data_IF_732749915841
#
_entry.id   IF_732749915841
#
_cell.length_a   1.000
_cell.length_b   1.000
_cell.length_c   1.000
_cell.angle_alpha   90.00
_cell.angle_beta   90.00
_cell.angle_gamma   90.00
#
_symmetry.space_group_name_H-M   'P 1'
#
loop_
_entity.id
_entity.type
_entity.pdbx_description
1 polymer ?
#
# COMPACT_ATOMS: atom_id res chain seq x y z
N UNK A 1 70.28 -20.37 8.54
CA UNK A 1 68.28 -20.17 8.42
C UNK A 1 68.30 -18.45 8.75
N UNK A 2 67.37 -18.03 7.50
CA UNK A 2 67.15 -16.96 8.00
C UNK A 2 65.66 -16.40 8.28
N UNK A 3 65.85 -15.67 9.21
CA UNK A 3 64.70 -15.62 9.91
C UNK A 3 63.94 -13.57 9.80
N UNK A 4 63.44 -13.67 8.39
CA UNK A 4 62.67 -12.71 8.06
C UNK A 4 61.57 -12.28 8.91
N UNK A 5 62.04 -11.14 9.87
CA UNK A 5 61.34 -10.17 10.47
C UNK A 5 59.88 -10.08 9.62
N UNK A 6 58.60 -10.46 9.68
CA UNK A 6 57.93 -9.43 9.27
C UNK A 6 56.91 -8.73 9.89
N UNK A 7 57.54 -7.37 9.60
CA UNK A 7 56.09 -6.10 10.69
C UNK A 7 55.16 -6.31 9.76
N UNK A 8 53.71 -6.81 10.02
CA UNK A 8 52.50 -5.97 9.83
C UNK A 8 52.35 -4.74 10.36
N UNK A 9 52.20 -3.48 9.34
CA UNK A 9 51.94 -2.14 10.04
C UNK A 9 50.53 -2.42 10.45
N UNK A 10 50.33 -2.66 11.68
CA UNK A 10 49.23 -2.36 12.23
C UNK A 10 47.49 -2.19 11.07
N UNK A 11 47.27 -3.19 10.68
CA UNK A 11 46.18 -2.92 9.49
C UNK A 11 45.22 -2.37 11.14
N UNK A 12 43.89 -1.53 10.72
CA UNK A 12 42.80 -1.18 11.47
C UNK A 12 42.12 -2.23 11.70
N UNK A 13 42.16 -2.61 12.97
CA UNK A 13 40.98 -3.95 12.60
C UNK A 13 39.98 -4.08 12.54
N UNK A 14 39.32 -3.03 11.73
CA UNK A 14 37.95 -2.79 11.13
C UNK A 14 38.09 -2.30 9.87
N UNK A 15 39.00 -2.24 9.15
CA UNK A 15 39.21 -1.68 7.21
C UNK A 15 38.13 -2.32 6.76
N UNK A 16 38.67 -3.98 6.80
CA UNK A 16 38.22 -4.94 6.03
C UNK A 16 38.36 -6.54 6.81
N UNK A 17 37.09 -6.91 7.23
CA UNK A 17 37.12 -8.46 8.15
C UNK A 17 37.91 -9.30 7.09
N UNK A 18 37.85 -9.76 5.84
CA UNK A 18 37.77 -10.50 4.67
C UNK A 18 39.21 -10.75 3.89
N UNK A 19 40.25 -10.17 4.47
CA UNK A 19 41.64 -10.57 3.70
C UNK A 19 42.82 -10.58 4.48
N UNK A 20 43.07 -12.28 4.23
CA UNK A 20 44.18 -12.64 5.62
C UNK A 20 45.48 -12.71 4.65
N UNK A 21 46.09 -12.84 5.37
CA UNK A 21 47.64 -12.78 4.86
C UNK A 21 48.71 -13.92 5.23
N UNK A 22 48.85 -14.87 4.52
CA UNK A 22 49.99 -15.94 4.71
C UNK A 22 51.18 -15.31 4.79
N UNK A 23 52.42 -16.39 5.44
CA UNK A 23 53.57 -15.48 5.59
C UNK A 23 54.36 -16.60 4.77
N UNK A 24 54.04 -17.99 4.52
CA UNK A 24 55.11 -18.83 3.05
C UNK A 24 54.91 -19.64 2.61
N UNK A 25 54.53 -19.14 0.83
CA UNK A 25 54.76 -18.03 0.20
C UNK A 25 53.98 -17.13 0.81
N UNK A 26 54.50 -15.38 0.56
CA UNK A 26 53.64 -14.58 1.54
C UNK A 26 52.47 -14.58 0.09
N UNK A 27 51.18 -14.64 0.93
CA UNK A 27 50.02 -14.61 -0.07
C UNK A 27 48.92 -13.57 0.42
N UNK A 28 48.33 -12.65 -0.17
CA UNK A 28 47.17 -12.01 0.21
C UNK A 28 45.90 -12.56 -0.42
N UNK A 29 44.92 -13.28 0.41
CA UNK A 29 43.87 -13.74 0.10
C UNK A 29 42.97 -12.73 0.27
N UNK A 30 41.61 -12.74 -0.66
CA UNK A 30 40.50 -11.94 -0.19
C UNK A 30 39.39 -13.01 -0.66
N UNK A 31 38.70 -13.35 0.71
CA UNK A 31 37.21 -13.81 0.67
C UNK A 31 36.14 -12.98 0.22
N UNK A 32 35.18 -13.78 -0.41
CA UNK A 32 33.88 -12.61 -0.83
C UNK A 32 33.98 -11.64 -1.49
N UNK A 33 35.02 -11.86 -2.42
CA UNK A 33 35.76 -10.62 -3.59
C UNK A 33 34.28 -9.50 -3.80
N UNK A 34 34.33 -8.44 -3.37
CA UNK A 34 32.90 -7.04 -4.19
C UNK A 34 33.42 -6.32 -4.82
N UNK A 35 33.05 -5.58 -5.92
CA UNK A 35 33.54 -4.59 -6.80
C UNK A 35 34.08 -3.37 -6.07
N UNK A 36 34.08 -3.45 -4.78
CA UNK A 36 34.45 -2.33 -3.83
C UNK A 36 36.22 -2.80 -3.61
N UNK A 37 36.38 -3.89 -3.58
CA UNK A 37 37.69 -4.63 -4.02
C UNK A 37 38.21 -4.30 -4.54
N UNK A 38 38.22 -4.06 -5.73
CA UNK A 38 39.11 -2.95 -7.29
C UNK A 38 40.02 -2.29 -6.67
N UNK A 39 40.52 -2.24 -7.50
CA UNK A 39 41.89 -1.23 -6.91
C UNK A 39 43.79 -1.71 -6.78
N UNK A 40 44.50 -0.81 -6.89
CA UNK A 40 45.92 -1.08 -6.68
C UNK A 40 46.04 -2.03 -5.87
N UNK A 41 46.89 -3.22 -5.99
CA UNK A 41 47.40 -4.03 -4.45
C UNK A 41 48.90 -3.88 -4.66
N UNK A 42 49.56 -3.56 -3.45
CA UNK A 42 51.00 -3.45 -3.61
C UNK A 42 52.03 -4.14 -2.86
N UNK A 43 52.84 -5.25 -3.19
CA UNK A 43 53.61 -5.71 -2.04
C UNK A 43 54.99 -5.05 -2.31
N UNK A 44 55.46 -4.99 -0.80
CA UNK A 44 56.58 -4.35 -0.46
C UNK A 44 57.65 -5.50 0.41
N UNK A 45 58.64 -5.75 0.04
CA UNK A 45 59.52 -6.70 0.57
C UNK A 45 60.92 -5.80 0.87
N UNK A 46 61.69 -5.98 1.81
CA UNK A 46 62.76 -5.84 2.68
C UNK A 46 63.56 -6.52 2.98
N UNK A 47 64.24 -6.94 2.30
CA UNK A 47 65.87 -7.64 2.61
C UNK A 47 66.97 -6.91 3.36
N UNK A 48 67.02 -7.32 4.76
CA UNK A 48 67.54 -7.06 5.53
C UNK A 48 69.22 -7.72 5.66
N UNK A 49 69.39 -8.27 5.05
CA UNK A 49 70.63 -9.50 4.61
C UNK A 49 70.96 -10.08 3.72
N UNK A 50 72.19 -9.92 3.28
CA UNK A 50 73.01 -9.18 3.76
C UNK A 50 72.82 -7.76 3.55
N UNK A 51 73.36 -6.95 4.47
CA UNK A 51 73.38 -5.40 3.60
C UNK A 51 73.86 -4.73 2.89
N UNK A 52 73.92 -3.52 1.87
CA UNK A 52 72.36 -3.42 2.31
C UNK A 52 70.91 -3.69 2.30
N UNK A 53 70.06 -2.87 2.82
CA UNK A 53 68.84 -3.33 2.35
C UNK A 53 67.99 -2.85 1.29
N UNK A 54 68.04 -3.97 0.81
CA UNK A 54 67.20 -3.83 -0.67
C UNK A 54 66.03 -3.94 -0.46
N UNK A 55 65.91 -2.84 -1.03
CA UNK A 55 63.79 -2.71 -1.37
C UNK A 55 63.35 -3.20 -2.80
N UNK A 56 62.31 -4.57 -2.95
CA UNK A 56 61.30 -4.75 -4.01
C UNK A 56 59.97 -4.37 -3.54
N UNK A 57 59.44 -4.02 -4.50
CA UNK A 57 58.20 -3.63 -4.96
C UNK A 57 57.71 -4.19 -6.02
N UNK A 58 56.72 -4.89 -5.90
CA UNK A 58 55.26 -5.00 -7.12
C UNK A 58 53.74 -4.89 -7.01
N UNK A 59 53.33 -4.42 -8.03
CA UNK A 59 51.87 -3.77 -8.22
C UNK A 59 50.97 -4.84 -8.66
N UNK A 60 50.11 -5.02 -8.66
CA UNK A 60 48.94 -5.53 -9.23
C UNK A 60 47.60 -4.68 -9.54
N UNK A 61 46.91 -4.57 -10.66
CA UNK A 61 45.90 -3.79 -10.36
C UNK A 61 44.81 -5.00 -10.11
N UNK A 62 43.61 -5.17 -9.30
CA UNK A 62 42.22 -6.27 -9.23
C UNK A 62 41.55 -5.12 -9.41
N UNK A 63 40.82 -5.79 -10.64
CA UNK A 63 39.16 -4.95 -10.89
C UNK A 63 38.49 -6.01 -10.63
N UNK A 64 37.13 -5.50 -10.55
CA UNK A 64 35.91 -7.04 -9.84
C UNK A 64 34.98 -6.24 -10.62
N UNK A 65 34.19 -7.06 -11.69
CA UNK A 65 33.36 -6.76 -12.01
C UNK A 65 31.85 -6.13 -11.46
N UNK A 66 31.24 -5.33 -11.45
CA UNK A 66 30.57 -4.87 -10.86
C UNK A 66 29.05 -5.55 -11.37
N UNK A 67 28.10 -6.56 -10.83
CA UNK A 67 26.82 -6.30 -11.74
C UNK A 67 25.91 -5.43 -11.23
N UNK A 68 25.34 -4.55 -12.30
CA UNK A 68 24.38 -3.35 -12.24
C UNK A 68 23.23 -4.14 -12.90
N UNK A 69 21.88 -4.19 -11.78
CA UNK A 69 20.39 -4.02 -11.98
C UNK A 69 19.78 -3.10 -11.64
N UNK A 70 19.03 -2.88 -12.95
CA UNK A 70 18.46 -1.51 -12.99
C UNK A 70 16.96 -1.32 -13.46
N UNK A 71 15.88 -0.61 -12.89
CA UNK A 71 14.75 -0.48 -13.61
C UNK A 71 14.59 1.00 -15.09
N UNK A 72 14.15 0.61 -15.61
CA UNK A 72 14.64 0.91 -16.67
C UNK A 72 12.94 1.98 -17.21
N UNK A 73 12.76 3.23 -17.81
CA UNK A 73 11.40 3.76 -18.02
C UNK A 73 10.48 3.02 -18.64
N UNK A 74 9.62 2.50 -18.59
CA UNK A 74 8.37 1.72 -19.09
C UNK A 74 8.00 3.09 -19.80
N UNK A 75 7.20 2.84 -20.85
CA UNK A 75 6.34 3.71 -21.04
C UNK A 75 4.78 2.80 -20.68
N UNK A 76 4.59 1.75 -20.34
CA UNK A 76 3.30 0.87 -19.69
C UNK A 76 3.11 0.51 -18.23
N UNK A 77 2.60 1.43 -17.40
CA UNK A 77 2.11 1.31 -15.79
C UNK A 77 2.44 -0.35 -15.77
N UNK A 78 1.44 -0.83 -16.57
CA UNK A 78 1.48 -1.94 -16.30
C UNK A 78 2.67 -3.04 -16.24
N UNK A 79 3.78 -2.52 -17.03
CA UNK A 79 4.98 -3.01 -17.45
C UNK A 79 6.14 -2.81 -16.99
N UNK A 80 6.82 -3.96 -16.13
CA UNK A 80 8.52 -3.19 -15.46
C UNK A 80 9.37 -3.54 -16.99
N UNK A 81 10.23 -2.83 -17.03
CA UNK A 81 11.59 -2.87 -17.92
C UNK A 81 12.72 -3.06 -16.73
N UNK A 82 13.49 -4.08 -17.04
CA UNK A 82 14.93 -4.05 -16.38
C UNK A 82 16.05 -4.46 -17.11
N UNK A 83 16.92 -3.56 -16.67
CA UNK A 83 18.63 -3.93 -17.68
C UNK A 83 19.90 -4.64 -15.84
N UNK A 84 19.85 -5.76 -16.48
CA UNK A 84 20.99 -6.15 -15.87
C UNK A 84 22.56 -5.94 -16.87
N UNK A 85 23.68 -5.64 -16.24
CA UNK A 85 24.94 -5.39 -16.69
C UNK A 85 25.55 -5.67 -16.15
N UNK A 86 26.91 -6.47 -16.58
CA UNK A 86 28.28 -6.54 -16.36
C UNK A 86 29.17 -6.09 -17.54
N UNK A 87 29.84 -5.41 -16.71
CA UNK A 87 31.60 -4.95 -17.22
C UNK A 87 32.72 -5.93 -17.68
N UNK A 88 32.08 -6.77 -18.29
CA UNK A 88 32.97 -8.14 -18.95
C UNK A 88 32.49 -8.79 -20.56
N UNK A 89 33.23 -8.59 -21.16
CA UNK A 89 33.28 -9.33 -22.32
C UNK A 89 32.37 -10.55 -22.78
N UNK A 90 32.20 -11.53 -21.79
CA UNK A 90 31.08 -12.37 -21.95
C UNK A 90 30.43 -13.15 -21.00
N UNK A 91 29.40 -12.70 -20.86
CA UNK A 91 28.40 -13.15 -19.33
C UNK A 91 27.46 -14.04 -19.93
N UNK A 92 26.48 -14.90 -19.59
CA UNK A 92 25.55 -15.37 -19.59
C UNK A 92 24.47 -14.70 -18.96
N UNK A 93 23.76 -14.22 -19.08
CA UNK A 93 22.60 -13.81 -18.41
C UNK A 93 21.19 -14.67 -18.09
N UNK A 94 21.34 -14.41 -16.89
CA UNK A 94 19.47 -15.47 -16.44
C UNK A 94 18.86 -15.24 -15.52
N UNK A 95 17.19 -14.93 -15.39
CA UNK A 95 16.35 -14.49 -14.82
C UNK A 95 16.01 -15.29 -14.01
N UNK A 96 15.54 -14.99 -12.59
CA UNK A 96 15.35 -15.81 -11.88
C UNK A 96 13.64 -15.32 -11.14
N UNK A 97 12.63 -15.56 -11.00
CA UNK A 97 11.34 -14.93 -10.16
C UNK A 97 10.88 -15.74 -8.90
N UNK A 98 11.03 -15.50 -7.47
CA UNK A 98 10.94 -16.16 -6.51
C UNK A 98 11.67 -17.34 -6.41
N UNK A 99 12.81 -17.57 -6.93
CA UNK A 99 13.93 -19.04 -6.99
C UNK A 99 13.44 -19.43 -8.36
N UNK A 100 12.49 -18.96 -9.09
CA UNK A 100 11.98 -20.23 -10.19
C UNK A 100 12.48 -19.33 -11.83
N UNK A 101 13.46 -20.17 -12.19
CA UNK A 101 13.79 -19.40 -13.30
C UNK A 101 12.98 -19.23 -14.34
N UNK A 102 13.08 -17.70 -15.43
CA UNK A 102 11.32 -17.57 -16.14
C UNK A 102 12.62 -18.27 -17.31
N UNK A 103 11.64 -18.32 -18.15
CA UNK A 103 11.91 -18.91 -19.56
C UNK A 103 12.29 -17.21 -20.42
N UNK A 104 13.28 -17.66 -21.50
CA UNK A 104 14.34 -16.48 -22.66
C UNK A 104 12.90 -15.69 -22.68
N UNK A 105 13.00 -14.77 -21.68
CA UNK A 105 11.35 -13.41 -22.15
C UNK A 105 12.93 -12.65 -22.69
N UNK A 106 14.18 -13.07 -21.96
CA UNK A 106 15.52 -11.76 -22.21
C UNK A 106 15.88 -11.44 -23.59
N UNK A 107 16.02 -10.51 -23.82
CA UNK A 107 17.31 -9.67 -25.11
C UNK A 107 18.64 -10.03 -24.44
N UNK A 108 20.09 -10.35 -24.55
CA UNK A 108 20.53 -10.30 -24.10
C UNK A 108 21.58 -10.02 -25.38
N UNK A 109 22.89 -9.09 -25.25
CA UNK A 109 24.14 -9.11 -25.45
C UNK A 109 25.64 -9.55 -24.68
N UNK A 110 26.53 -9.72 -25.29
CA UNK A 110 27.74 -10.54 -24.46
C UNK A 110 27.89 -9.34 -23.18
N UNK A 111 27.60 -8.03 -22.78
CA UNK A 111 27.50 -7.33 -21.72
C UNK A 111 26.55 -6.91 -20.78
N UNK A 112 25.49 -7.11 -21.22
CA UNK A 112 23.93 -7.12 -20.86
C UNK A 112 22.55 -7.51 -21.24
N UNK A 113 21.53 -7.59 -20.24
CA UNK A 113 20.23 -8.24 -20.92
C UNK A 113 19.45 -7.52 -19.91
N UNK A 114 18.20 -7.22 -20.85
CA UNK A 114 16.89 -6.67 -20.48
C UNK A 114 16.12 -7.82 -20.28
N UNK A 115 15.30 -7.62 -19.46
CA UNK A 115 14.08 -8.18 -18.89
C UNK A 115 12.68 -7.17 -18.72
N UNK A 116 11.84 -7.66 -19.59
CA UNK A 116 9.98 -6.92 -19.85
C UNK A 116 9.26 -7.79 -18.95
N UNK A 117 8.88 -7.21 -18.17
CA UNK A 117 7.50 -8.30 -17.54
C UNK A 117 6.37 -7.71 -17.53
N UNK A 118 5.13 -7.65 -17.62
CA UNK A 118 3.60 -6.86 -18.09
C UNK A 118 2.53 -7.74 -17.28
N UNK A 119 1.83 -7.16 -16.03
CA UNK A 119 1.13 -7.96 -15.41
C UNK A 119 0.09 -8.58 -16.37
N UNK A 120 -0.20 -9.86 -15.90
CA UNK A 120 0.26 -10.40 -14.17
C UNK A 120 0.84 -10.93 -14.29
N UNK A 121 2.18 -11.26 -14.96
CA UNK A 121 3.70 -11.83 -14.96
C UNK A 121 4.49 -11.53 -13.89
N UNK A 122 3.89 -10.05 -13.09
CA UNK A 122 4.90 -9.74 -11.86
C UNK A 122 3.47 -8.93 -10.79
N UNK A 123 3.98 -8.69 -9.64
CA UNK A 123 3.12 -8.33 -8.78
C UNK A 123 4.05 -7.63 -7.75
N UNK A 124 3.11 -6.37 -6.83
CA UNK A 124 3.80 -5.88 -6.37
C UNK A 124 4.31 -6.59 -5.09
N UNK A 125 5.63 -6.71 -4.65
CA UNK A 125 6.22 -7.26 -3.53
C UNK A 125 7.25 -8.61 -4.13
N UNK A 126 6.65 -8.87 -5.85
CA UNK A 126 8.01 -9.55 -6.44
C UNK A 126 9.53 -9.35 -5.99
N UNK A 127 10.50 -10.55 -6.03
CA UNK A 127 11.49 -10.27 -6.14
C UNK A 127 11.88 -10.73 -7.66
N UNK A 128 12.64 -10.00 -8.61
CA UNK A 128 13.56 -10.44 -9.85
C UNK A 128 14.99 -10.65 -9.14
N UNK A 129 15.70 -11.75 -9.58
CA UNK A 129 16.95 -11.59 -9.74
C UNK A 129 17.25 -11.80 -11.06
N UNK A 130 18.55 -11.34 -11.27
CA UNK A 130 19.77 -11.10 -12.55
C UNK A 130 20.87 -12.10 -12.17
N UNK A 131 21.27 -13.15 -12.91
CA UNK A 131 21.95 -14.32 -12.81
C UNK A 131 23.26 -13.90 -14.02
N UNK A 132 24.40 -13.62 -13.45
CA UNK A 132 25.16 -13.76 -14.30
C UNK A 132 26.24 -15.12 -13.92
N UNK A 133 26.78 -15.47 -15.32
CA UNK A 133 27.87 -16.66 -15.29
C UNK A 133 29.09 -15.60 -16.37
N UNK A 134 29.96 -15.67 -15.83
CA UNK A 134 31.04 -15.01 -16.48
C UNK A 134 32.33 -15.41 -16.02
N UNK A 135 33.59 -15.61 -16.83
CA UNK A 135 34.55 -16.62 -16.64
C UNK A 135 34.63 -17.69 -15.52
N UNK A 136 33.26 -18.81 -15.53
CA UNK A 136 33.17 -19.36 -14.62
C UNK A 136 32.88 -19.40 -13.15
N UNK A 137 32.82 -18.04 -13.20
CA UNK A 137 32.30 -17.62 -11.63
C UNK A 137 30.63 -17.20 -11.49
N UNK A 138 29.60 -17.80 -11.25
CA UNK A 138 28.39 -16.82 -10.72
C UNK A 138 28.17 -16.30 -9.87
N UNK A 139 27.40 -14.54 -10.05
CA UNK A 139 27.13 -13.57 -9.89
C UNK A 139 25.56 -13.59 -9.58
N UNK A 140 24.72 -12.93 -8.63
CA UNK A 140 23.40 -12.30 -8.88
C UNK A 140 23.23 -11.19 -8.17
N UNK A 141 22.41 -10.70 -8.36
CA UNK A 141 21.70 -8.81 -7.37
C UNK A 141 20.41 -9.39 -8.13
N UNK A 142 19.32 -8.99 -7.04
CA UNK A 142 17.85 -8.92 -6.73
C UNK A 142 17.91 -7.96 -6.44
N UNK A 143 16.15 -7.11 -7.52
CA UNK A 143 15.42 -5.70 -6.85
C UNK A 143 14.12 -6.62 -6.65
N UNK A 144 13.54 -5.54 -5.49
CA UNK A 144 12.60 -5.90 -5.15
C UNK A 144 11.86 -4.84 -5.35
N UNK A 145 10.77 -5.34 -6.29
CA UNK A 145 9.78 -4.53 -6.86
C UNK A 145 8.87 -3.98 -5.11
N UNK A 146 8.90 -2.94 -5.02
CA UNK A 146 8.08 -2.28 -3.29
C UNK A 146 7.20 -2.27 -4.40
N UNK A 147 5.48 -2.33 -3.46
CA UNK A 147 4.42 -2.32 -4.35
C UNK A 147 4.13 -1.21 -4.40
N UNK A 148 3.87 -0.86 -5.54
CA UNK A 148 3.58 0.84 -6.13
C UNK A 148 2.58 1.22 -5.44
N UNK A 149 2.73 2.12 -4.06
CA UNK A 149 1.59 2.85 -3.11
C UNK A 149 0.63 3.31 -4.22
N UNK A 150 0.64 3.46 -5.50
CA UNK A 150 -0.27 3.62 -6.76
C UNK A 150 -1.25 3.22 -6.66
N UNK A 151 -1.16 1.81 -5.74
CA UNK A 151 -2.92 1.13 -5.48
C UNK A 151 -3.83 1.87 -4.53
N UNK A 152 -2.76 2.89 -3.85
CA UNK A 152 -4.15 4.07 -2.85
C UNK A 152 -4.13 5.14 -3.66
N UNK A 153 -3.91 5.56 -4.59
CA UNK A 153 -3.90 6.36 -5.80
C UNK A 153 -5.21 5.99 -6.84
N UNK A 154 -5.65 4.15 -6.30
CA UNK A 154 -6.90 4.03 -7.54
C UNK A 154 -8.22 4.45 -6.89
N UNK A 155 -7.94 5.61 -5.78
CA UNK A 155 -9.16 6.77 -4.98
C UNK A 155 -9.21 7.91 -5.79
N UNK A 156 -8.12 8.00 -6.61
CA UNK A 156 -8.36 9.61 -7.46
C UNK A 156 -8.85 9.27 -8.90
N UNK A 157 -8.97 7.80 -9.56
CA UNK A 157 -9.90 7.63 -11.13
C UNK A 157 -11.55 7.46 -10.57
N UNK A 158 -12.06 6.98 -9.64
CA UNK A 158 -13.17 7.14 -9.37
C UNK A 158 -13.45 8.48 -10.56
N UNK A 159 -14.68 8.24 -11.85
CA UNK A 159 -14.47 9.55 -12.15
C UNK A 159 -15.54 10.92 -11.30
N UNK A 160 -14.84 11.66 -11.32
CA UNK A 160 -15.60 13.01 -10.24
C UNK A 160 -17.44 12.88 -10.31
N UNK A 161 -17.71 12.52 -11.33
CA UNK A 161 -19.17 12.28 -11.91
C UNK A 161 -19.27 10.99 -10.94
N UNK A 162 -19.13 9.97 -10.39
CA UNK A 162 -19.43 8.88 -9.84
C UNK A 162 -19.68 9.32 -8.48
N UNK A 163 -18.64 10.16 -7.76
CA UNK A 163 -18.58 10.64 -6.60
C UNK A 163 -20.02 11.55 -6.39
N UNK A 164 -20.07 12.63 -7.51
CA UNK A 164 -21.31 13.46 -7.59
C UNK A 164 -22.74 12.67 -7.76
N UNK A 165 -22.73 11.87 -8.77
CA UNK A 165 -23.95 10.89 -8.67
C UNK A 165 -24.36 10.31 -7.36
N UNK A 166 -23.26 9.78 -6.27
CA UNK A 166 -23.60 9.10 -5.45
C UNK A 166 -24.19 10.43 -4.38
N UNK A 167 -23.63 11.55 -4.32
CA UNK A 167 -24.05 12.51 -3.59
C UNK A 167 -25.16 12.79 -3.95
N UNK A 168 -25.55 13.26 -5.22
CA UNK A 168 -26.78 13.50 -5.77
C UNK A 168 -28.05 12.77 -5.11
N UNK A 169 -27.30 11.33 -5.55
CA UNK A 169 -28.40 9.98 -4.93
C UNK A 169 -29.28 10.10 -3.06
N UNK A 170 -27.93 10.39 -2.38
CA UNK A 170 -28.03 10.68 -1.19
C UNK A 170 -28.78 11.42 -0.88
N UNK A 171 -28.74 12.66 -1.57
CA UNK A 171 -29.84 14.45 -1.22
C UNK A 171 -31.10 13.71 -1.59
N UNK A 172 -31.18 12.74 -2.47
CA UNK A 172 -32.16 12.70 -3.62
C UNK A 172 -33.40 11.85 -2.35
N UNK A 173 -32.54 11.09 -1.68
CA UNK A 173 -33.08 9.72 -0.51
C UNK A 173 -33.22 10.58 0.68
N UNK A 174 -32.27 11.28 0.82
CA UNK A 174 -32.72 12.06 2.48
C UNK A 174 -34.12 13.08 1.79
N UNK A 175 -34.27 13.11 0.93
CA UNK A 175 -35.52 14.41 0.60
C UNK A 175 -36.89 13.29 0.66
N UNK A 176 -36.36 12.84 0.05
CA UNK A 176 -37.60 11.80 -0.01
C UNK A 176 -38.08 10.98 1.59
N UNK A 177 -37.51 10.87 2.13
CA UNK A 177 -37.13 10.59 3.17
C UNK A 177 -37.65 11.57 4.30
N UNK A 178 -37.50 12.95 4.19
CA UNK A 178 -37.98 13.90 4.98
C UNK A 178 -39.37 13.98 4.50
N UNK A 179 -39.74 14.03 3.22
CA UNK A 179 -41.22 14.27 2.74
C UNK A 179 -42.21 13.07 3.02
N UNK A 180 -41.55 11.94 3.51
CA UNK A 180 -42.52 10.70 3.80
C UNK A 180 -42.37 10.79 5.47
N UNK A 181 -41.77 11.12 6.17
CA UNK A 181 -41.87 11.92 7.71
C UNK A 181 -43.11 13.00 7.52
N UNK A 182 -42.52 13.92 6.87
CA UNK A 182 -43.84 15.26 6.59
C UNK A 182 -45.21 14.81 6.44
N UNK A 183 -45.10 14.09 5.72
CA UNK A 183 -46.56 13.17 5.07
C UNK A 183 -47.15 12.38 6.40
N UNK A 184 -46.50 11.53 6.83
CA UNK A 184 -46.76 10.59 8.52
C UNK A 184 -47.17 11.36 9.35
N UNK A 185 -46.81 12.70 9.32
CA UNK A 185 -46.67 13.61 10.61
C UNK A 185 -48.07 14.23 10.33
N UNK A 186 -47.92 15.19 9.39
CA UNK A 186 -50.06 15.27 8.36
C UNK A 186 -51.26 14.71 8.74
N UNK A 187 -50.41 13.36 8.52
CA UNK A 187 -51.36 12.19 8.62
C UNK A 187 -51.69 11.92 9.84
N UNK A 188 -50.89 11.59 11.26
CA UNK A 188 -51.33 11.85 12.22
C UNK A 188 -51.70 12.99 12.92
N UNK A 189 -51.40 13.74 12.44
CA UNK A 189 -52.42 15.20 13.17
C UNK A 189 -53.90 15.42 12.51
N UNK A 190 -53.92 15.05 11.63
CA UNK A 190 -55.27 14.80 10.94
C UNK A 190 -56.05 13.48 11.82
N UNK A 191 -55.46 12.73 12.33
CA UNK A 191 -55.99 11.63 12.78
C UNK A 191 -56.33 12.15 15.14
N UNK A 192 -55.31 12.75 14.93
CA UNK A 192 -55.63 14.05 16.49
C UNK A 192 -56.82 14.58 16.16
N UNK A 193 -56.53 15.83 15.10
CA UNK A 193 -57.70 16.48 14.71
C UNK A 193 -58.81 15.87 14.98
N UNK A 194 -59.17 14.65 14.20
CA UNK A 194 -60.51 13.89 14.16
C UNK A 194 -60.76 13.39 15.29
N UNK A 195 -60.45 12.88 15.91
CA UNK A 195 -60.35 12.38 17.43
C UNK A 195 -60.79 13.75 18.29
N UNK A 196 -60.25 14.65 18.53
CA UNK A 196 -60.32 15.94 19.41
C UNK A 196 -61.91 16.30 18.87
N UNK A 197 -62.36 16.36 17.65
CA UNK A 197 -63.94 16.93 17.07
C UNK A 197 -64.93 15.73 17.57
N UNK A 198 -64.49 14.11 17.42
CA UNK A 198 -65.25 13.99 18.01
C UNK A 198 -65.84 13.41 19.07
N UNK A 199 -64.86 14.18 20.30
CA UNK A 199 -64.61 14.05 21.79
C UNK A 199 -65.82 15.08 21.89
N UNK A 200 -65.73 16.35 21.63
CA UNK A 200 -66.42 17.52 21.63
C UNK A 200 -67.54 17.52 21.02
N UNK A 201 -67.97 16.55 19.87
CA UNK A 201 -68.93 16.31 19.74
C UNK A 201 -70.27 15.28 21.15
N UNK A 202 -69.34 14.54 20.94
CA UNK A 202 -69.73 13.56 21.83
C UNK A 202 -70.38 14.39 23.21
N UNK A 203 -69.33 15.22 23.83
CA UNK A 203 -69.59 16.36 24.65
C UNK A 203 -70.89 17.55 25.16
N UNK A 204 -70.95 17.72 23.75
CA UNK A 204 -72.03 18.48 22.98
C UNK A 204 -73.12 17.85 23.12
N UNK A 205 -73.51 16.77 22.69
CA UNK A 205 -74.77 15.80 22.47
C UNK A 205 -74.81 15.54 23.34
N UNK A 206 -74.09 14.97 24.36
CA UNK A 206 -74.57 14.61 25.90
C UNK A 206 -75.33 15.86 26.63
N UNK A 207 -74.88 17.07 26.77
CA UNK A 207 -74.96 17.92 27.06
C UNK A 207 -76.36 18.73 26.51
N UNK A 208 -76.74 18.69 25.56
CA UNK A 208 -78.05 18.50 24.45
C UNK A 208 -78.66 17.88 25.86
N UNK A 209 -78.71 16.47 25.23
CA UNK A 209 -79.70 15.49 25.90
C UNK A 209 -80.04 15.88 27.60
N UNK A 210 -79.33 16.38 27.74
CA UNK A 210 -79.18 17.02 29.81
C UNK A 210 -80.08 17.63 29.83
N UNK A 211 -80.07 18.60 28.58
CA UNK A 211 -80.94 19.69 28.76
C UNK A 211 -82.12 19.86 28.29
N UNK A 212 -82.18 18.61 27.38
CA UNK A 212 -83.43 18.21 27.15
C UNK A 212 -84.50 17.42 28.07
N UNK A 213 -83.79 16.39 28.68
CA UNK A 213 -84.48 15.69 29.90
C UNK A 213 -84.82 17.19 31.11
N UNK A 214 -83.61 17.94 31.44
CA UNK A 214 -84.26 18.91 32.12
C UNK A 214 -85.31 19.80 31.78
N UNK A 215 -85.43 19.90 30.44
CA UNK A 215 -86.45 20.91 30.17
C UNK A 215 -87.97 20.71 30.08
N UNK A 216 -87.48 18.53 29.63
CA UNK A 216 -89.14 17.52 29.68
C UNK A 216 -89.70 17.28 30.99
N UNK A 217 -88.56 17.38 32.43
CA UNK A 217 -88.81 17.66 33.94
C UNK A 217 -89.86 18.92 33.50
N UNK A 218 -89.10 20.27 33.51
CA UNK A 218 -89.98 21.30 33.72
C UNK A 218 -91.38 21.51 33.04
N UNK A 219 -91.66 20.92 31.77
CA UNK A 219 -92.94 21.32 31.27
C UNK A 219 -93.83 20.36 31.82
N UNK A 220 -93.59 19.23 32.44
CA UNK A 220 -94.31 18.31 32.84
C UNK A 220 -95.15 18.80 34.96
N UNK A 221 -94.06 19.40 34.91
CA UNK A 221 -94.57 20.20 36.51
C UNK A 221 -95.21 21.12 36.04
N UNK A 222 -95.21 22.15 34.79
CA UNK A 222 -96.25 23.35 34.79
C UNK A 222 -97.57 22.86 34.54
N UNK A 223 -98.08 21.83 33.88
CA UNK A 223 -99.44 21.81 33.05
C UNK A 223 -100.12 20.60 34.54
N UNK A 224 -99.42 20.55 35.56
CA UNK A 224 -100.47 20.36 36.99
C UNK A 224 -100.92 20.85 37.89
N UNK A 225 -100.85 22.58 37.08
CA UNK A 225 -101.29 23.44 37.93
C UNK A 225 -102.78 24.50 37.13
N UNK A 226 -103.46 23.90 35.95
CA UNK A 226 -104.60 24.86 35.44
C UNK A 226 -105.68 23.97 35.71
N UNK A 227 -106.48 23.43 36.48
CA UNK A 227 -108.23 23.30 36.79
C UNK A 227 -108.81 23.99 38.27
N UNK A 228 -109.43 24.28 37.95
CA UNK A 228 -110.36 25.17 39.10
C UNK A 228 -110.31 26.05 39.98
N UNK A 229 -110.85 27.44 39.26
CA UNK A 229 -111.60 28.38 40.10
C UNK A 229 -112.76 29.04 39.15
N UNK A 230 -113.83 28.30 38.78
CA UNK A 230 -115.02 28.61 39.31
C UNK A 230 -115.45 29.89 39.80
N UNK A 231 -116.94 30.12 40.03
CA UNK A 231 -117.73 30.96 40.19
C UNK A 231 -117.74 32.32 39.89
N UNK A 232 -118.45 32.63 38.64
CA UNK A 232 -119.75 33.33 39.59
C UNK A 232 -121.29 32.90 39.03
#
# INVERSE_FOLDING_TARGET
MEKAVMKAKKVQPNCFPHFTITSKPVTLEIKNVQPGDSGKYSCKTTTLIPPPSVEESSSLILQVAGLSLKPLNSTNDSCVHLLCSLDSDLANFTWSRGGQMLPLVSTFNADNSELQLCKPDWSGGDTITCHVNYSGTQTQKSIKFSRSENANRGYQDFPAVFVALLSVFILCISFIWILLYILRYEKLKNKMKAKVVVKLGALNIVSIRVLYKLAKIKVLSSCTHFTAKELK
#
